data_IF_683162110989
#
_entry.id   IF_683162110989
#
_cell.length_a   1.000
_cell.length_b   1.000
_cell.length_c   1.000
_cell.angle_alpha   90.00
_cell.angle_beta   90.00
_cell.angle_gamma   90.00
#
_symmetry.space_group_name_H-M   'P 1'
#
loop_
_entity.id
_entity.type
_entity.pdbx_description
1 polymer ?
#
# COMPACT_ATOMS: atom_id res chain seq x y z
N UNK A 1 9.67 -21.07 -31.80
CA UNK A 1 10.38 -22.22 -32.38
C UNK A 1 9.89 -23.27 -32.12
N UNK A 2 9.07 -24.30 -33.16
CA UNK A 2 9.11 -25.72 -32.37
C UNK A 2 9.61 -26.82 -32.77
N UNK A 3 9.80 -27.51 -32.13
CA UNK A 3 10.27 -28.74 -32.08
C UNK A 3 9.10 -29.98 -31.84
N UNK A 4 9.13 -30.51 -32.51
CA UNK A 4 8.22 -32.21 -32.34
C UNK A 4 9.38 -33.45 -32.35
N UNK A 5 8.28 -34.74 -31.59
CA UNK A 5 8.61 -35.86 -31.53
C UNK A 5 8.99 -36.29 -32.96
N UNK A 6 9.84 -37.53 -33.62
CA UNK A 6 9.56 -38.40 -34.74
C UNK A 6 8.36 -39.19 -35.06
N UNK A 7 7.93 -39.19 -36.34
CA UNK A 7 6.87 -40.16 -36.07
C UNK A 7 6.94 -41.29 -35.36
N UNK A 8 8.67 -42.14 -35.88
CA UNK A 8 8.73 -43.63 -34.63
C UNK A 8 8.36 -43.69 -33.45
N UNK A 9 8.79 -42.44 -32.96
CA UNK A 9 8.45 -41.66 -31.35
C UNK A 9 7.13 -41.80 -31.03
N UNK A 10 6.55 -41.11 -31.79
CA UNK A 10 5.34 -40.59 -31.31
C UNK A 10 3.98 -42.49 -31.27
N UNK A 11 4.11 -43.41 -32.06
CA UNK A 11 3.63 -44.63 -32.08
C UNK A 11 3.76 -45.26 -30.49
N UNK A 12 5.47 -45.06 -29.66
CA UNK A 12 5.77 -45.30 -28.39
C UNK A 12 5.60 -44.60 -27.65
N UNK A 13 5.11 -43.36 -27.25
CA UNK A 13 4.92 -42.18 -26.37
C UNK A 13 3.40 -41.97 -25.96
N UNK A 14 2.84 -42.78 -25.91
CA UNK A 14 1.49 -42.34 -25.33
C UNK A 14 0.76 -41.13 -24.18
N UNK A 15 1.74 -41.16 -23.56
CA UNK A 15 0.92 -40.52 -22.04
C UNK A 15 2.25 -38.88 -21.82
N UNK A 16 3.10 -38.81 -22.87
CA UNK A 16 4.15 -38.15 -22.65
C UNK A 16 3.71 -36.96 -23.38
N UNK A 17 4.87 -35.80 -23.22
CA UNK A 17 5.16 -34.55 -24.27
C UNK A 17 5.56 -35.22 -25.03
N UNK A 18 5.38 -34.44 -26.20
CA UNK A 18 6.13 -34.96 -27.52
C UNK A 18 6.78 -33.39 -28.34
N UNK A 19 6.33 -32.27 -27.88
CA UNK A 19 6.57 -31.34 -28.88
C UNK A 19 6.97 -30.02 -27.18
N UNK A 20 7.78 -29.30 -27.87
CA UNK A 20 8.21 -28.58 -27.11
C UNK A 20 8.57 -27.01 -28.09
N UNK A 21 7.63 -25.71 -27.50
CA UNK A 21 7.44 -25.07 -28.80
C UNK A 21 8.41 -23.20 -27.40
N UNK A 22 9.32 -22.49 -28.20
CA UNK A 22 9.91 -21.65 -27.63
C UNK A 22 8.38 -20.44 -27.76
N UNK A 23 7.56 -19.84 -27.45
CA UNK A 23 7.21 -18.47 -27.55
C UNK A 23 7.61 -17.13 -26.69
N UNK A 24 7.24 -16.46 -27.09
CA UNK A 24 7.87 -14.76 -26.48
C UNK A 24 8.54 -14.92 -25.08
N UNK A 25 7.33 -15.18 -24.49
CA UNK A 25 8.21 -15.44 -22.94
C UNK A 25 7.44 -16.96 -21.97
N UNK A 26 7.68 -18.09 -23.02
CA UNK A 26 6.89 -18.88 -22.31
C UNK A 26 7.92 -20.46 -23.33
N UNK A 27 8.06 -21.11 -22.03
CA UNK A 27 7.93 -22.58 -23.11
C UNK A 27 6.44 -23.13 -22.92
N UNK A 28 6.17 -23.98 -24.04
CA UNK A 28 4.66 -24.54 -24.19
C UNK A 28 5.20 -26.39 -24.62
N UNK A 29 4.40 -26.75 -23.86
CA UNK A 29 4.63 -28.17 -23.71
C UNK A 29 3.55 -28.78 -24.39
N UNK A 30 3.39 -29.52 -25.44
CA UNK A 30 2.20 -31.08 -25.72
C UNK A 30 2.60 -32.12 -26.03
N UNK A 31 1.64 -32.73 -25.49
CA UNK A 31 0.58 -33.88 -25.76
C UNK A 31 -0.28 -34.53 -26.13
N UNK A 32 -0.65 -35.35 -26.81
CA UNK A 32 -2.10 -35.68 -27.27
C UNK A 32 -3.20 -35.64 -26.07
N UNK A 33 -3.01 -34.89 -25.01
CA UNK A 33 -4.39 -35.33 -23.77
C UNK A 33 -4.02 -33.73 -22.92
N UNK A 34 -2.68 -33.14 -23.36
CA UNK A 34 -2.60 -31.92 -22.55
C UNK A 34 -1.26 -30.99 -23.40
N UNK A 35 -2.09 -29.13 -22.61
CA UNK A 35 -0.92 -28.26 -23.01
C UNK A 35 -0.43 -27.47 -21.83
N UNK A 36 0.62 -27.81 -21.52
CA UNK A 36 1.63 -27.21 -20.61
C UNK A 36 1.95 -25.94 -21.06
N UNK A 37 1.68 -24.39 -20.57
CA UNK A 37 2.53 -23.38 -20.12
C UNK A 37 3.66 -23.08 -19.19
N UNK A 38 4.70 -23.17 -19.89
CA UNK A 38 5.97 -22.40 -18.58
C UNK A 38 6.16 -21.39 -18.52
N UNK A 39 6.10 -20.17 -18.04
CA UNK A 39 6.46 -18.50 -18.49
C UNK A 39 7.97 -18.54 -17.88
N UNK A 40 8.34 -18.01 -18.46
CA UNK A 40 9.77 -17.80 -17.59
C UNK A 40 9.23 -17.48 -16.61
N UNK A 41 9.32 -16.62 -15.93
CA UNK A 41 8.85 -16.37 -14.69
C UNK A 41 9.03 -17.70 -13.38
N UNK A 42 8.85 -18.49 -14.25
CA UNK A 42 8.38 -20.24 -13.67
C UNK A 42 9.90 -21.17 -13.88
N UNK A 43 10.55 -20.90 -14.66
CA UNK A 43 11.29 -21.44 -15.49
C UNK A 43 12.76 -21.07 -14.69
N UNK A 44 13.60 -22.02 -14.58
CA UNK A 44 14.80 -21.70 -13.72
C UNK A 44 16.15 -21.44 -14.79
N UNK A 45 15.55 -21.61 -16.27
CA UNK A 45 16.41 -21.14 -16.97
C UNK A 45 17.29 -22.36 -17.75
N UNK A 46 17.28 -23.45 -16.86
CA UNK A 46 18.01 -24.94 -17.34
C UNK A 46 17.10 -25.90 -17.82
N UNK A 47 17.72 -26.03 -19.16
CA UNK A 47 17.03 -27.40 -20.00
C UNK A 47 18.70 -28.33 -19.85
N UNK A 48 18.31 -29.73 -19.75
CA UNK A 48 18.72 -30.36 -19.56
C UNK A 48 18.41 -31.46 -20.84
N UNK A 49 19.60 -31.78 -22.00
CA UNK A 49 19.02 -32.57 -23.01
C UNK A 49 19.94 -33.99 -23.03
N UNK A 50 19.21 -35.43 -22.82
CA UNK A 50 19.93 -36.84 -22.13
C UNK A 50 19.96 -37.28 -24.01
N UNK A 51 20.69 -38.11 -24.64
CA UNK A 51 20.75 -38.69 -25.54
C UNK A 51 20.15 -40.19 -25.03
N UNK A 52 19.12 -40.61 -25.93
CA UNK A 52 18.25 -42.25 -25.59
C UNK A 52 19.27 -42.68 -27.19
N UNK A 53 19.00 -44.57 -27.31
CA UNK A 53 19.74 -44.94 -28.08
C UNK A 53 18.79 -44.83 -29.82
N UNK A 54 17.49 -44.22 -29.75
CA UNK A 54 17.02 -44.51 -31.33
C UNK A 54 16.72 -42.48 -31.41
N UNK A 55 16.39 -41.70 -30.02
CA UNK A 55 15.58 -40.36 -29.97
C UNK A 55 16.69 -39.89 -28.84
N UNK A 56 16.23 -38.22 -28.39
CA UNK A 56 16.85 -37.63 -27.35
C UNK A 56 15.65 -37.41 -26.42
N UNK A 57 15.89 -37.08 -25.11
CA UNK A 57 14.84 -36.02 -24.63
C UNK A 57 15.37 -34.91 -23.96
N UNK A 58 14.41 -33.78 -24.01
CA UNK A 58 14.40 -32.97 -23.07
C UNK A 58 14.47 -32.32 -21.85
N UNK A 59 15.07 -32.13 -20.70
CA UNK A 59 14.25 -31.64 -19.51
C UNK A 59 14.09 -30.49 -19.46
N UNK A 60 12.62 -29.62 -19.18
CA UNK A 60 12.53 -28.50 -18.61
C UNK A 60 12.52 -28.52 -16.90
N UNK A 61 13.33 -27.65 -16.29
CA UNK A 61 13.24 -27.54 -14.69
C UNK A 61 12.82 -26.18 -13.96
N UNK A 62 11.45 -26.51 -13.32
CA UNK A 62 10.96 -25.03 -12.47
C UNK A 62 11.82 -24.84 -12.09
N UNK A 63 11.86 -23.40 -11.46
CA UNK A 63 12.22 -22.86 -10.08
C UNK A 63 12.08 -23.43 -9.15
N UNK A 64 13.29 -24.11 -7.78
CA UNK A 64 12.73 -24.79 -6.31
C UNK A 64 12.00 -23.87 -6.05
N UNK A 65 10.88 -24.61 -5.12
CA UNK A 65 9.96 -23.96 -3.92
C UNK A 65 10.06 -25.31 -3.27
N UNK A 66 9.75 -25.26 -1.98
CA UNK A 66 9.45 -25.83 -0.68
C UNK A 66 10.65 -26.91 -0.82
N UNK A 67 11.98 -26.86 -1.23
CA UNK A 67 12.94 -27.95 -1.22
C UNK A 67 12.48 -28.94 -2.38
N UNK A 68 11.29 -28.73 -3.16
CA UNK A 68 11.06 -29.67 -4.27
C UNK A 68 10.93 -28.83 -6.03
N UNK A 69 11.78 -29.38 -6.54
CA UNK A 69 11.89 -29.10 -8.09
C UNK A 69 10.82 -29.77 -8.87
N UNK A 70 9.73 -29.17 -9.96
CA UNK A 70 8.86 -29.59 -10.54
C UNK A 70 9.38 -29.62 -12.05
N UNK A 71 9.87 -30.65 -12.55
CA UNK A 71 10.29 -31.05 -14.24
C UNK A 71 9.39 -31.18 -15.22
N UNK A 72 9.60 -31.19 -16.33
CA UNK A 72 8.77 -31.66 -17.78
C UNK A 72 9.53 -32.10 -18.36
N UNK A 73 9.54 -33.62 -18.65
CA UNK A 73 10.15 -34.00 -19.90
C UNK A 73 9.81 -34.42 -21.07
N UNK A 74 10.16 -34.11 -22.21
CA UNK A 74 9.68 -34.10 -24.05
C UNK A 74 10.29 -34.98 -24.31
N UNK A 75 10.14 -36.32 -24.95
CA UNK A 75 10.85 -37.31 -25.06
C UNK A 75 10.39 -37.27 -27.28
N UNK A 76 11.44 -38.05 -27.34
CA UNK A 76 11.13 -38.85 -29.24
C UNK A 76 11.81 -37.97 -29.99
N UNK A 77 12.37 -36.95 -28.97
CA UNK A 77 13.25 -35.80 -30.33
C UNK A 77 14.17 -35.72 -30.90
N UNK A 78 14.00 -35.61 -32.27
CA UNK A 78 15.70 -35.89 -32.76
C UNK A 78 16.64 -34.78 -32.23
N UNK A 79 18.23 -35.50 -31.65
CA UNK A 79 19.16 -35.44 -30.64
C UNK A 79 19.85 -33.44 -31.70
N UNK A 80 20.21 -33.83 -32.24
CA UNK A 80 20.67 -32.65 -33.11
C UNK A 80 20.01 -31.09 -32.89
N UNK A 81 19.14 -31.54 -33.52
CA UNK A 81 17.16 -29.98 -33.32
C UNK A 81 17.11 -29.98 -31.68
N UNK A 82 17.21 -31.31 -30.98
CA UNK A 82 17.13 -31.09 -29.41
C UNK A 82 18.33 -30.54 -28.78
N UNK A 83 19.41 -30.41 -29.22
CA UNK A 83 20.71 -29.25 -28.63
C UNK A 83 20.61 -28.18 -29.06
N UNK A 84 20.11 -28.02 -30.48
CA UNK A 84 20.16 -26.34 -31.21
C UNK A 84 19.32 -25.66 -30.31
N UNK A 85 18.03 -26.47 -30.41
CA UNK A 85 16.61 -25.66 -29.24
C UNK A 85 17.16 -25.51 -28.15
N UNK A 86 17.99 -26.58 -27.25
CA UNK A 86 17.64 -26.16 -25.79
C UNK A 86 19.01 -25.12 -25.91
N UNK A 87 20.03 -25.08 -26.65
CA UNK A 87 21.07 -23.40 -26.84
C UNK A 87 20.15 -22.10 -27.50
N UNK A 88 19.40 -22.55 -28.03
CA UNK A 88 18.02 -21.22 -28.40
C UNK A 88 17.49 -20.53 -27.53
N UNK A 89 16.77 -21.75 -26.48
CA UNK A 89 15.64 -21.51 -25.69
C UNK A 89 16.66 -20.88 -24.41
N UNK A 90 17.59 -21.43 -24.07
CA UNK A 90 18.59 -20.99 -22.79
C UNK A 90 18.99 -19.20 -22.92
N UNK A 91 19.21 -19.11 -24.41
CA UNK A 91 19.89 -18.08 -24.73
C UNK A 91 18.87 -16.92 -24.79
N UNK A 92 17.59 -17.05 -25.53
CA UNK A 92 16.49 -16.09 -25.26
C UNK A 92 16.11 -16.18 -23.75
N UNK A 93 15.93 -17.47 -22.98
CA UNK A 93 15.42 -16.80 -21.32
C UNK A 93 16.92 -15.93 -21.11
N UNK A 94 17.85 -16.04 -21.17
CA UNK A 94 19.33 -15.43 -20.78
C UNK A 94 19.12 -13.75 -20.96
N UNK A 95 18.30 -13.71 -21.99
CA UNK A 95 18.34 -12.00 -22.79
C UNK A 95 17.45 -11.62 -22.13
N UNK A 96 15.93 -12.25 -21.90
CA UNK A 96 14.99 -11.91 -20.87
C UNK A 96 15.32 -11.44 -19.58
N UNK A 97 16.11 -12.40 -19.21
CA UNK A 97 15.75 -12.61 -17.87
C UNK A 97 16.77 -11.05 -17.27
N UNK A 98 18.16 -10.75 -18.46
CA UNK A 98 18.76 -9.27 -17.98
C UNK A 98 18.21 -8.18 -18.30
N UNK A 99 16.85 -8.35 -19.07
CA UNK A 99 15.91 -6.99 -19.45
C UNK A 99 15.32 -6.84 -17.98
N UNK A 100 14.66 -8.04 -17.30
CA UNK A 100 14.07 -7.85 -16.20
C UNK A 100 15.27 -7.71 -15.12
N UNK A 101 16.10 -7.87 -14.95
CA UNK A 101 17.08 -7.29 -13.97
C UNK A 101 17.76 -5.62 -14.41
N UNK A 102 17.44 -5.13 -15.28
CA UNK A 102 17.71 -3.55 -16.24
C UNK A 102 16.70 -3.03 -15.37
N UNK A 103 15.09 -3.57 -15.65
CA UNK A 103 14.19 -2.94 -14.91
C UNK A 103 13.89 -2.63 -14.20
N UNK A 104 13.73 -3.85 -12.93
CA UNK A 104 14.29 -3.81 -11.33
C UNK A 104 15.15 -2.70 -10.70
N UNK A 105 16.56 -2.84 -11.45
CA UNK A 105 17.60 -1.84 -11.32
C UNK A 105 16.99 -0.62 -11.32
N UNK A 106 16.11 0.18 -12.16
CA UNK A 106 15.64 0.85 -12.52
C UNK A 106 14.84 1.72 -11.65
N UNK A 107 13.72 0.95 -11.36
CA UNK A 107 12.57 1.42 -10.50
C UNK A 107 13.18 0.99 -8.96
N UNK A 108 13.63 -0.49 -8.51
CA UNK A 108 14.14 -0.37 -7.41
C UNK A 108 14.56 0.75 -6.29
N UNK A 109 15.30 1.28 -6.41
CA UNK A 109 16.46 2.59 -5.66
C UNK A 109 15.47 3.45 -5.15
N UNK A 110 14.33 3.59 -6.32
CA UNK A 110 13.43 5.29 -6.14
C UNK A 110 12.45 4.14 -5.18
N UNK A 111 12.18 2.90 -4.81
CA UNK A 111 11.03 2.23 -4.11
C UNK A 111 11.56 2.66 -2.84
N UNK A 112 13.27 2.03 -2.58
CA UNK A 112 13.81 2.13 -1.15
C UNK A 112 13.94 3.51 -0.92
N UNK A 113 14.30 4.11 -1.50
CA UNK A 113 14.64 5.83 -1.10
C UNK A 113 12.89 6.08 -0.35
N UNK A 114 12.14 6.04 -0.83
CA UNK A 114 10.98 6.19 -0.66
C UNK A 114 10.51 5.62 0.56
N UNK A 115 10.45 4.05 0.59
CA UNK A 115 10.23 3.66 1.99
C UNK A 115 10.77 3.92 2.82
N UNK A 116 12.57 4.58 2.84
CA UNK A 116 12.63 4.84 4.03
C UNK A 116 12.58 6.44 4.29
N UNK A 117 12.14 7.09 3.62
CA UNK A 117 11.59 7.96 3.81
C UNK A 117 10.26 8.17 4.53
N UNK A 118 9.49 7.63 4.12
CA UNK A 118 8.23 6.83 4.64
C UNK A 118 8.40 6.55 6.16
N UNK A 119 9.11 4.97 6.42
CA UNK A 119 9.58 4.99 7.70
C UNK A 119 9.94 6.01 8.71
N UNK A 120 11.46 6.53 8.07
CA UNK A 120 11.74 7.59 8.57
C UNK A 120 11.21 9.23 9.43
N UNK A 121 9.91 8.87 8.62
CA UNK A 121 9.12 10.58 8.72
C UNK A 121 8.78 10.52 10.46
N UNK A 122 9.20 12.31 11.10
CA UNK A 122 9.25 12.83 12.14
C UNK A 122 7.58 12.60 12.66
N UNK A 123 6.55 12.25 11.75
CA UNK A 123 5.31 12.02 12.27
C UNK A 123 4.68 10.82 11.90
N UNK A 124 3.46 10.69 12.72
CA UNK A 124 2.64 9.89 12.24
C UNK A 124 2.55 9.26 10.87
N UNK A 125 2.32 8.71 10.54
CA UNK A 125 2.67 8.54 8.86
C UNK A 125 0.75 7.45 8.55
N UNK A 126 0.28 8.60 7.91
CA UNK A 126 -1.41 8.21 7.46
C UNK A 126 -1.20 7.06 6.50
N UNK A 127 -2.56 6.05 6.52
CA UNK A 127 -2.72 4.97 5.39
C UNK A 127 -2.75 5.56 3.89
N UNK A 128 -3.52 6.94 3.77
CA UNK A 128 -2.87 6.98 2.08
C UNK A 128 -1.79 7.06 1.74
N UNK A 129 -0.85 7.42 2.22
CA UNK A 129 0.52 7.97 2.06
C UNK A 129 1.51 6.56 1.65
N UNK A 130 1.30 5.46 2.64
CA UNK A 130 1.44 4.28 2.61
C UNK A 130 0.94 3.70 0.89
N UNK A 131 -0.69 3.44 1.24
CA UNK A 131 -1.23 2.72 0.18
C UNK A 131 -0.71 3.38 -1.07
N UNK A 132 -0.50 4.85 -1.20
CA UNK A 132 -0.33 5.38 -2.43
C UNK A 132 1.18 4.91 -3.02
N UNK A 133 2.17 4.90 -1.99
CA UNK A 133 4.00 4.15 -2.45
C UNK A 133 3.36 2.83 -2.83
N UNK A 134 2.24 1.77 -2.06
CA UNK A 134 2.24 0.59 -2.50
C UNK A 134 1.17 1.05 -4.03
N UNK A 135 0.38 1.22 -4.39
CA UNK A 135 -0.05 1.49 -5.24
C UNK A 135 1.16 1.61 -6.93
N UNK A 136 1.41 2.30 -6.30
CA UNK A 136 3.34 2.96 -7.14
C UNK A 136 3.81 1.85 -7.79
N UNK A 137 4.16 0.51 -6.41
CA UNK A 137 4.96 -0.35 -7.33
C UNK A 137 4.10 -1.29 -7.43
N UNK A 138 3.01 -1.53 -7.23
CA UNK A 138 2.13 -2.19 -7.47
C UNK A 138 2.28 -2.14 -9.46
N UNK A 139 1.75 -0.68 -9.61
CA UNK A 139 2.10 -0.25 -11.20
C UNK A 139 3.02 -0.39 -11.90
N UNK A 140 4.24 -0.07 -11.09
CA UNK A 140 5.58 -0.60 -11.40
C UNK A 140 5.80 -2.13 -11.95
N UNK A 141 5.76 -3.06 -11.05
CA UNK A 141 5.55 -4.57 -11.42
C UNK A 141 4.67 -5.13 -12.21
N UNK A 142 3.37 -3.84 -12.88
CA UNK A 142 2.43 -4.43 -13.88
C UNK A 142 3.18 -4.24 -15.05
N UNK A 143 3.88 -2.65 -15.33
CA UNK A 143 4.88 -2.32 -16.27
C UNK A 143 5.66 -3.41 -16.68
N UNK A 144 6.58 -3.86 -15.45
CA UNK A 144 7.25 -5.00 -15.60
C UNK A 144 6.76 -5.93 -16.41
N UNK A 145 5.53 -6.68 -16.23
CA UNK A 145 5.14 -7.81 -16.14
C UNK A 145 5.63 -9.04 -15.23
N UNK A 146 6.29 -8.34 -14.00
CA UNK A 146 7.24 -8.93 -13.16
C UNK A 146 6.24 -9.36 -11.92
N UNK A 147 6.41 -10.33 -11.24
CA UNK A 147 5.66 -10.91 -9.79
C UNK A 147 6.48 -10.61 -9.02
N UNK A 148 6.08 -10.40 -7.71
CA UNK A 148 6.87 -10.74 -6.41
C UNK A 148 7.77 -11.49 -6.00
N UNK A 149 7.49 -12.50 -6.56
CA UNK A 149 8.13 -13.87 -6.59
C UNK A 149 9.52 -14.27 -7.43
N UNK A 150 9.31 -13.27 -8.85
CA UNK A 150 10.53 -13.02 -9.64
C UNK A 150 11.09 -12.12 -9.37
N UNK A 151 10.69 -10.78 -8.58
CA UNK A 151 11.57 -9.71 -8.41
C UNK A 151 12.59 -10.50 -6.88
N UNK A 152 12.01 -11.05 -6.29
CA UNK A 152 12.45 -11.87 -4.61
C UNK A 152 14.15 -12.53 -5.25
N UNK A 153 13.50 -13.50 -6.53
CA UNK A 153 14.39 -14.74 -6.71
C UNK A 153 15.10 -13.60 -7.92
N UNK A 154 15.11 -12.61 -8.04
CA UNK A 154 16.04 -11.73 -8.86
C UNK A 154 17.04 -10.83 -8.05
N UNK A 155 16.49 -10.36 -7.61
CA UNK A 155 17.49 -9.11 -5.98
C UNK A 155 17.28 -9.86 -4.60
N UNK A 156 16.81 -11.15 -4.21
CA UNK A 156 16.79 -11.45 -2.65
C UNK A 156 16.93 -10.48 -1.80
N UNK A 157 17.94 -10.03 -1.46
CA UNK A 157 18.57 -9.47 0.08
C UNK A 157 18.17 -7.87 -0.56
N UNK A 158 17.44 -6.99 -1.50
CA UNK A 158 16.88 -6.09 -1.55
C UNK A 158 15.57 -6.43 -1.43
N UNK A 159 14.63 -7.10 -2.19
CA UNK A 159 13.10 -6.82 -2.25
C UNK A 159 12.67 -7.63 -0.96
N UNK A 160 13.42 -8.34 -0.48
CA UNK A 160 13.02 -9.11 1.04
C UNK A 160 12.80 -7.62 2.15
N UNK A 161 13.53 -6.77 2.24
CA UNK A 161 13.58 -5.58 2.90
C UNK A 161 11.50 -5.15 2.62
N UNK A 162 11.65 -4.98 1.51
CA UNK A 162 10.47 -3.95 0.95
C UNK A 162 9.29 -5.24 1.24
N UNK A 163 9.39 -6.54 0.65
CA UNK A 163 8.35 -7.22 1.16
C UNK A 163 7.11 -7.27 2.05
N UNK A 164 7.34 -7.11 3.44
CA UNK A 164 6.75 -6.60 4.21
C UNK A 164 5.66 -5.63 4.14
N UNK A 165 6.14 -4.36 3.47
CA UNK A 165 5.49 -3.15 3.33
C UNK A 165 4.61 -3.26 2.22
N UNK A 166 4.67 -4.36 1.06
CA UNK A 166 4.22 -4.64 -0.13
C UNK A 166 3.12 -5.43 0.01
N UNK A 167 3.26 -6.63 0.76
CA UNK A 167 2.35 -7.72 0.98
C UNK A 167 1.58 -7.78 2.11
N UNK A 168 2.11 -7.06 3.11
CA UNK A 168 1.23 -6.51 4.71
C UNK A 168 1.75 -5.84 4.85
N UNK A 169 1.06 -4.74 3.96
CA UNK A 169 1.06 -2.75 4.43
C UNK A 169 1.05 -2.52 5.63
N UNK A 170 -0.94 -2.70 5.75
CA UNK A 170 -1.43 -2.48 7.46
C UNK A 170 -0.49 -2.32 8.27
N UNK A 171 0.10 -4.07 8.46
CA UNK A 171 0.30 -4.73 9.47
C UNK A 171 2.09 -3.67 9.98
N UNK A 172 2.68 -4.08 8.98
CA UNK A 172 3.80 -2.95 8.59
C UNK A 172 3.93 -1.29 9.37
N UNK A 173 2.72 -0.38 8.71
CA UNK A 173 2.31 0.45 9.00
C UNK A 173 1.76 0.84 10.15
N UNK A 174 0.73 -0.43 10.73
CA UNK A 174 0.72 -0.23 12.29
C UNK A 174 1.98 -0.32 13.15
N UNK A 175 2.39 -1.39 12.92
CA UNK A 175 3.79 -1.53 13.83
C UNK A 175 4.60 -0.39 13.83
N UNK A 176 4.92 0.08 12.82
CA UNK A 176 5.59 1.71 12.71
C UNK A 176 5.02 2.86 13.23
N UNK A 177 3.79 2.71 13.20
CA UNK A 177 3.20 4.16 13.77
C UNK A 177 3.22 3.60 15.27
N UNK A 178 2.97 2.42 15.97
CA UNK A 178 2.75 2.46 17.28
C UNK A 178 3.98 2.57 18.04
N UNK A 179 5.16 2.10 17.24
CA UNK A 179 6.36 2.63 18.02
C UNK A 179 6.59 4.06 17.87
N UNK A 180 6.68 5.00 16.69
CA UNK A 180 6.41 6.16 16.72
C UNK A 180 5.37 7.17 17.98
N UNK A 181 4.61 6.74 17.75
CA UNK A 181 3.64 7.12 19.75
C UNK A 181 3.77 6.99 20.65
N UNK A 182 4.94 5.71 20.70
CA UNK A 182 5.22 5.47 22.48
C UNK A 182 6.62 6.31 22.38
N UNK A 183 7.17 6.80 21.83
CA UNK A 183 8.67 7.89 21.62
C UNK A 183 7.74 9.27 21.64
N UNK A 184 7.03 9.05 20.34
CA UNK A 184 6.12 10.56 20.70
C UNK A 184 5.07 11.32 21.81
N UNK A 185 4.90 9.91 22.01
CA UNK A 185 3.70 10.07 23.84
C UNK A 185 4.97 10.67 24.57
N UNK A 186 6.06 10.14 24.62
CA UNK A 186 7.09 10.53 25.87
C UNK A 186 7.54 12.01 25.71
N UNK A 187 7.92 12.83 24.78
CA UNK A 187 8.10 14.33 24.16
C UNK A 187 6.47 15.25 24.91
N UNK A 188 5.60 14.35 24.85
CA UNK A 188 4.23 15.64 24.90
C UNK A 188 3.99 15.57 26.21
N UNK A 189 4.27 15.11 27.39
CA UNK A 189 4.09 14.44 28.62
C UNK A 189 3.74 15.99 29.47
N UNK A 190 4.28 16.87 29.14
CA UNK A 190 4.32 18.52 29.59
C UNK A 190 2.69 18.73 28.98
N UNK A 191 2.27 18.45 27.74
CA UNK A 191 0.90 19.03 27.56
C UNK A 191 0.05 18.26 27.75
N UNK A 192 0.32 17.15 28.08
CA UNK A 192 -0.40 15.84 28.78
C UNK A 192 -0.92 15.60 30.40
N UNK A 193 0.31 16.28 30.77
CA UNK A 193 -0.22 16.66 32.54
C UNK A 193 -0.44 18.09 32.62
N UNK A 194 -0.69 18.95 31.84
CA UNK A 194 -1.21 20.70 31.98
C UNK A 194 -2.08 20.68 31.63
N UNK A 195 -2.85 19.65 30.35
CA UNK A 195 -3.33 20.22 29.50
C UNK A 195 -5.02 20.34 30.46
N UNK A 196 -5.40 19.63 31.18
CA UNK A 196 -6.94 19.85 31.90
C UNK A 196 -7.01 20.06 33.60
N UNK A 197 -7.49 20.04 34.55
CA UNK A 197 -8.05 20.08 35.78
C UNK A 197 -6.96 18.62 36.11
N UNK A 198 -7.18 17.02 35.17
CA UNK A 198 -6.55 15.98 35.54
C UNK A 198 -5.87 15.65 34.30
N UNK A 199 -4.18 15.15 34.59
CA UNK A 199 -3.86 14.76 33.50
C UNK A 199 -4.45 13.47 32.13
N UNK A 200 -4.28 13.35 31.15
CA UNK A 200 -4.92 12.58 30.30
C UNK A 200 -4.04 11.13 30.64
N UNK A 201 -5.00 9.96 30.51
CA UNK A 201 -4.92 8.99 30.64
C UNK A 201 -4.44 8.58 28.94
N UNK A 202 -3.62 7.18 28.89
CA UNK A 202 -2.67 6.20 27.96
C UNK A 202 -3.51 6.41 26.62
N UNK A 203 -4.95 6.21 26.64
CA UNK A 203 -5.69 6.50 25.44
C UNK A 203 -6.04 7.97 25.14
N UNK A 204 -6.08 8.60 25.70
CA UNK A 204 -6.64 9.74 25.84
C UNK A 204 -4.83 10.17 24.96
N UNK A 205 -3.99 10.33 25.53
CA UNK A 205 -2.56 10.68 24.87
C UNK A 205 -2.35 9.98 23.35
N UNK A 206 -2.93 8.58 23.03
CA UNK A 206 -3.04 8.47 21.66
C UNK A 206 -4.05 8.96 20.62
N UNK A 207 -5.12 9.19 21.71
CA UNK A 207 -6.12 9.95 20.55
C UNK A 207 -5.72 11.73 20.15
N UNK A 208 -5.03 12.55 20.94
CA UNK A 208 -4.25 13.66 20.56
C UNK A 208 -3.13 13.46 19.43
N UNK A 209 -2.41 11.87 19.32
CA UNK A 209 -1.31 12.44 18.51
C UNK A 209 -1.64 11.24 17.49
N UNK A 210 -2.90 10.24 17.62
CA UNK A 210 -3.05 9.73 16.60
C UNK A 210 -3.42 10.93 15.26
N UNK A 211 -2.72 10.57 14.04
CA UNK A 211 -2.83 11.42 13.06
C UNK A 211 -3.30 10.80 11.45
N UNK A 212 -3.98 10.02 11.23
CA UNK A 212 -4.30 9.06 10.24
C UNK A 212 -5.29 10.11 9.21
N UNK A 213 -5.52 9.88 7.89
CA UNK A 213 -6.44 10.61 7.11
C UNK A 213 -8.00 10.89 7.37
N UNK A 214 -8.32 10.36 8.46
CA UNK A 214 -9.48 10.37 9.18
C UNK A 214 -9.58 9.48 10.82
N UNK A 215 -9.79 10.36 11.65
CA UNK A 215 -9.67 9.71 13.18
C UNK A 215 -11.12 9.55 13.51
N UNK A 216 -11.44 8.55 14.20
CA UNK A 216 -12.93 8.45 14.63
C UNK A 216 -12.26 8.25 16.25
N UNK A 217 -13.03 8.80 17.17
CA UNK A 217 -12.81 8.44 18.89
C UNK A 217 -13.91 8.19 19.18
N UNK A 218 -14.15 7.06 19.41
CA UNK A 218 -15.11 6.82 20.71
C UNK A 218 -14.93 6.92 22.32
N UNK A 219 -16.39 7.94 22.58
CA UNK A 219 -15.92 8.31 23.91
C UNK A 219 -17.34 8.44 24.63
N UNK A 220 -17.45 7.74 26.17
CA UNK A 220 -18.61 7.49 26.58
C UNK A 220 -18.39 8.87 27.08
N UNK A 221 -19.52 8.92 28.18
CA UNK A 221 -19.50 9.97 28.96
C UNK A 221 -18.93 10.36 29.99
N UNK A 222 -18.60 11.87 30.26
CA UNK A 222 -17.70 11.78 31.09
C UNK A 222 -16.15 11.63 31.15
N UNK A 223 -15.60 11.24 30.05
CA UNK A 223 -14.49 10.68 29.03
C UNK A 223 -13.25 11.21 28.83
N UNK A 224 -13.59 13.18 28.98
CA UNK A 224 -12.71 14.13 28.56
C UNK A 224 -13.14 14.51 27.17
N UNK A 225 -13.65 13.73 26.27
CA UNK A 225 -13.67 14.21 24.47
C UNK A 225 -13.30 15.37 24.48
N UNK A 226 -14.18 16.80 24.66
CA UNK A 226 -13.55 18.13 24.93
C UNK A 226 -12.55 18.22 25.28
N UNK A 227 -11.82 17.99 26.20
CA UNK A 227 -10.86 17.80 27.28
C UNK A 227 -9.12 17.47 25.52
N UNK A 228 -9.65 16.10 25.11
CA UNK A 228 -8.63 15.52 23.94
C UNK A 228 -9.01 16.34 22.86
N UNK A 229 -10.36 17.22 22.34
CA UNK A 229 -10.18 17.88 21.14
C UNK A 229 -9.46 19.19 21.62
N UNK A 230 -9.71 19.85 23.09
CA UNK A 230 -8.45 20.65 23.17
C UNK A 230 -6.92 20.83 23.01
N UNK A 231 -6.54 19.87 23.29
CA UNK A 231 -5.26 18.72 23.43
C UNK A 231 -4.64 18.63 22.03
N UNK A 232 -5.60 18.25 21.10
CA UNK A 232 -5.72 18.37 19.41
C UNK A 232 -4.79 19.18 19.40
N UNK A 233 -6.02 20.03 19.19
CA UNK A 233 -5.61 21.28 19.03
C UNK A 233 -4.33 22.04 19.05
N UNK A 234 -4.13 22.26 20.61
CA UNK A 234 -2.19 22.11 20.86
C UNK A 234 -1.60 21.41 20.00
N UNK A 235 -1.25 19.91 20.44
CA UNK A 235 -0.65 19.30 19.80
C UNK A 235 -0.28 19.62 18.21
N UNK A 236 -1.41 20.10 17.49
CA UNK A 236 -1.20 20.52 16.22
C UNK A 236 -0.58 21.78 15.82
N UNK A 237 -0.76 22.74 16.60
CA UNK A 237 -0.14 24.00 16.50
C UNK A 237 1.71 24.09 17.19
N UNK A 238 1.37 23.69 18.34
CA UNK A 238 2.86 23.44 18.55
C UNK A 238 3.53 22.81 17.86
N UNK A 239 3.77 21.69 17.53
CA UNK A 239 3.83 20.49 16.53
C UNK A 239 4.41 21.14 14.90
N UNK A 240 3.81 22.50 14.63
CA UNK A 240 3.55 22.94 13.41
C UNK A 240 3.08 22.11 12.57
N UNK A 241 2.36 20.82 12.55
CA UNK A 241 1.72 20.07 11.61
C UNK A 241 0.43 20.93 11.03
N UNK A 242 -0.23 22.04 11.49
CA UNK A 242 -0.89 22.96 11.13
C UNK A 242 -0.75 24.61 11.61
N UNK A 243 -1.35 25.11 10.84
CA UNK A 243 -1.32 27.04 11.29
C UNK A 243 -3.07 26.99 11.79
N UNK A 244 -3.18 27.84 12.92
CA UNK A 244 -4.88 28.02 13.58
C UNK A 244 -5.73 28.41 12.30
N UNK A 245 -5.40 28.82 11.57
CA UNK A 245 -6.32 29.13 9.93
C UNK A 245 -6.89 28.14 9.23
N UNK A 246 -6.01 26.83 9.02
CA UNK A 246 -6.45 25.72 9.02
C UNK A 246 -6.90 24.52 9.55
N UNK A 247 -7.29 25.17 11.06
CA UNK A 247 -8.06 24.52 11.71
C UNK A 247 -9.19 24.91 12.22
N UNK A 248 -10.57 24.29 11.79
CA UNK A 248 -11.93 24.64 12.14
C UNK A 248 -12.69 23.30 12.82
N UNK A 249 -13.07 23.87 13.61
CA UNK A 249 -13.90 23.01 14.83
C UNK A 249 -15.46 23.47 14.54
N UNK A 250 -16.63 21.98 14.47
CA UNK A 250 -17.80 22.11 14.31
C UNK A 250 -18.37 21.63 15.72
N UNK A 251 -19.47 21.95 15.70
CA UNK A 251 -20.40 22.14 17.34
C UNK A 251 -21.69 21.65 16.49
N UNK A 252 -22.99 21.15 17.15
CA UNK A 252 -23.98 21.03 16.77
C UNK A 252 -24.86 22.38 17.45
N UNK A 253 -24.73 22.71 18.91
CA UNK A 253 -25.21 24.05 19.28
C UNK A 253 -23.96 24.97 19.50
N UNK A 254 -25.01 25.90 19.43
CA UNK A 254 -24.10 27.38 19.81
C UNK A 254 -23.46 27.80 20.98
N UNK A 255 -24.13 27.07 22.26
CA UNK A 255 -23.70 26.77 23.51
C UNK A 255 -22.05 25.95 23.39
N UNK A 256 -22.31 25.00 23.09
CA UNK A 256 -21.14 23.76 23.05
C UNK A 256 -19.97 24.52 21.93
N UNK A 257 -20.35 25.60 20.75
CA UNK A 257 -18.97 26.42 20.08
C UNK A 257 -18.68 27.22 21.09
N UNK A 258 -19.44 28.18 21.80
CA UNK A 258 -18.76 29.11 22.50
C UNK A 258 -18.07 28.49 23.70
N UNK A 259 -18.48 27.08 24.24
CA UNK A 259 -17.63 26.46 25.31
C UNK A 259 -16.33 25.98 24.48
N UNK A 260 -16.34 25.50 23.55
CA UNK A 260 -15.09 25.80 22.72
C UNK A 260 -13.74 26.66 22.43
N UNK A 261 -14.72 27.89 22.11
CA UNK A 261 -13.93 29.24 21.87
C UNK A 261 -13.44 29.55 23.26
N UNK A 262 -14.30 29.51 24.11
CA UNK A 262 -13.86 29.92 26.02
C UNK A 262 -12.63 29.43 26.56
N UNK A 263 -12.63 27.90 25.67
CA UNK A 263 -11.38 26.97 26.57
C UNK A 263 -10.10 27.22 25.54
N UNK A 264 -10.50 27.21 24.09
CA UNK A 264 -8.81 27.62 23.29
C UNK A 264 -8.89 29.04 23.66
N UNK A 265 -9.14 29.81 23.98
CA UNK A 265 -8.60 31.30 24.28
C UNK A 265 -7.92 31.19 25.54
N UNK A 266 -8.59 30.47 26.71
CA UNK A 266 -7.66 29.98 27.97
C UNK A 266 -6.57 29.32 27.84
N UNK A 267 -6.10 28.61 26.78
CA UNK A 267 -5.08 27.45 26.15
C UNK A 267 -4.01 28.57 25.45
N UNK A 268 -4.71 29.03 24.50
CA UNK A 268 -4.06 29.44 23.85
C UNK A 268 -3.80 31.08 23.38
N UNK A 269 -4.66 31.87 24.04
CA UNK A 269 -4.60 33.23 24.34
C UNK A 269 -5.15 33.56 22.69
N UNK A 270 -4.25 34.81 22.28
CA UNK A 270 -4.93 35.38 20.99
C UNK A 270 -4.61 34.10 19.80
N UNK A 271 -4.23 33.28 19.67
CA UNK A 271 -4.06 32.34 18.78
C UNK A 271 -5.35 31.86 18.41
N UNK A 272 -6.42 31.62 19.45
CA UNK A 272 -7.70 31.25 19.35
C UNK A 272 -8.30 31.87 18.91
N UNK A 273 -8.13 33.18 18.37
CA UNK A 273 -8.90 34.32 17.52
C UNK A 273 -8.72 34.03 16.03
N UNK A 274 -7.63 33.17 15.61
CA UNK A 274 -7.19 32.87 14.11
C UNK A 274 -8.23 31.37 13.89
N UNK A 275 -9.14 30.70 14.85
CA UNK A 275 -9.24 29.60 14.61
C UNK A 275 -10.81 29.30 14.60
N UNK A 276 -11.32 28.87 13.42
CA UNK A 276 -12.76 28.90 13.04
C UNK A 276 -13.19 27.67 13.62
N UNK A 277 -13.99 28.49 14.87
CA UNK A 277 -15.13 27.39 15.72
C UNK A 277 -16.76 27.64 15.52
N UNK A 278 -17.44 27.07 14.80
CA UNK A 278 -18.57 27.26 14.22
C UNK A 278 -19.93 26.26 14.49
N UNK A 279 -20.73 26.86 14.71
CA UNK A 279 -22.03 25.51 14.33
C UNK A 279 -22.15 25.36 12.91
N UNK A 280 -22.59 23.93 13.03
CA UNK A 280 -23.46 22.98 11.24
C UNK A 280 -23.89 24.65 10.37
N UNK A 281 -24.65 25.30 10.82
CA UNK A 281 -25.47 25.91 10.50
C UNK A 281 -24.77 27.38 9.75
N UNK A 282 -23.87 27.40 10.77
CA UNK A 282 -23.05 28.66 10.41
C UNK A 282 -21.98 28.78 9.70
N UNK A 283 -20.99 27.42 9.76
CA UNK A 283 -20.43 26.72 8.23
C UNK A 283 -21.03 27.02 7.05
N UNK A 284 -22.19 26.25 7.03
CA UNK A 284 -22.81 26.17 5.80
C UNK A 284 -23.60 27.88 5.19
N UNK A 285 -23.74 28.50 6.50
CA UNK A 285 -23.94 29.46 5.65
C UNK A 285 -22.63 30.86 5.23
N UNK A 286 -21.71 30.34 5.60
CA UNK A 286 -20.22 31.20 5.31
C UNK A 286 -19.73 30.07 3.70
N UNK A 287 -19.85 28.84 3.52
CA UNK A 287 -19.82 28.25 2.59
C UNK A 287 -20.53 28.95 1.62
N UNK A 288 -21.98 29.36 1.78
CA UNK A 288 -23.05 29.45 0.59
C UNK A 288 -22.65 31.10 0.61
N UNK A 289 -21.79 32.05 0.93
CA UNK A 289 -21.21 33.22 1.10
C UNK A 289 -20.56 33.04 -0.36
N UNK A 290 -19.10 32.30 0.10
CA UNK A 290 -18.57 32.08 -0.53
C UNK A 290 -18.28 31.71 -1.85
N UNK A 291 -19.22 31.02 -2.47
CA UNK A 291 -19.92 30.38 -3.11
C UNK A 291 -20.82 31.16 -4.45
N UNK A 292 -21.75 31.74 -3.34
CA UNK A 292 -22.80 32.15 -4.24
C UNK A 292 -22.85 33.96 -4.94
N UNK A 293 -23.20 34.75 -5.54
CA UNK A 293 -22.88 35.81 -5.96
C UNK A 293 -23.77 36.88 -5.05
N UNK A 294 -25.24 36.42 -4.37
CA UNK A 294 -26.03 36.70 -3.28
C UNK A 294 -26.41 35.90 -2.17
N UNK A 295 -25.81 36.66 -0.81
CA UNK A 295 -26.40 36.22 0.11
C UNK A 295 -27.60 36.01 0.59
N UNK A 296 -27.83 34.23 0.78
CA UNK A 296 -29.07 33.50 0.99
C UNK A 296 -30.56 34.08 1.88
N UNK A 297 -31.70 34.81 1.04
CA UNK A 297 -32.52 35.70 2.11
C UNK A 297 -33.03 34.09 3.11
N UNK A 298 -32.43 34.51 4.67
CA UNK A 298 -33.20 33.92 5.60
C UNK A 298 -34.18 34.31 5.79
N UNK A 299 -34.89 33.33 6.01
CA UNK A 299 -36.90 33.05 6.73
C UNK A 299 -36.50 33.91 7.64
N UNK A 300 -37.39 34.92 8.62
CA UNK A 300 -37.59 35.64 9.35
C UNK A 300 -37.78 34.22 10.98
N UNK A 301 -38.63 33.89 10.00
CA UNK A 301 -38.78 32.29 11.23
C UNK A 301 -37.26 31.89 11.55
N UNK A 302 -36.28 31.32 11.08
CA UNK A 302 -34.75 31.33 11.32
C UNK A 302 -34.04 32.09 12.44
N UNK A 303 -34.40 33.68 12.18
CA UNK A 303 -33.67 35.11 12.73
C UNK A 303 -33.99 35.49 14.11
N UNK A 304 -35.56 35.30 14.48
CA UNK A 304 -36.32 35.87 15.08
C UNK A 304 -36.49 34.42 16.33
N UNK A 305 -36.23 34.34 17.43
CA UNK A 305 -36.00 33.89 18.67
C UNK A 305 -37.29 33.56 19.14
N UNK A 306 -38.19 34.82 19.06
CA UNK A 306 -39.93 34.91 19.33
C UNK A 306 -40.36 34.18 18.84
N UNK A 307 -40.04 33.58 17.45
CA UNK A 307 -40.83 32.92 16.62
C UNK A 307 -40.56 30.83 16.47
N UNK A 308 -39.82 30.88 17.43
CA UNK A 308 -39.27 29.96 17.99
C UNK A 308 -40.36 28.52 18.70
N UNK A 309 -41.07 29.46 19.87
CA UNK A 309 -42.13 28.85 20.51
C UNK A 309 -43.29 28.93 19.67
N UNK A 310 -43.51 27.64 18.87
CA UNK A 310 -45.17 27.17 18.26
C UNK A 310 -45.17 25.80 18.90
N UNK A 311 -46.09 26.03 19.98
CA UNK A 311 -46.94 24.41 19.88
C UNK A 311 -46.29 23.63 21.54
N UNK A 312 -46.55 24.28 22.59
CA UNK A 312 -47.42 23.12 23.79
C UNK A 312 -48.67 22.58 23.25
#
# INVERSE_FOLDING_TARGET
MLLTATPTAEMFTQHEFRTIELQQHCLVLHSVRAEVRIPFCEWSGKLSVKRGLIWSSITVHAHESDNKQVQWVVQGLPWQEAQRFAKHAVSVYQSWHQEQCALLRTYLPKWEQELNRLRTLPQFLPQSMMNNWVAEVDSQFLEMNMSNAEAMRTMPNRIQKLLPWIEDAPHALQERNVNWLEEERENWQVLFSQSESSPMNYSQQLAVLHNNDQNLILAGAGSGKTSVLMARVSYLLQSHLAQPDQILLVAFGREAAQEMRDRLERKLGKTADEISVLTFHQLGLQILKETEIQPPKLSPLATESSQKQVGV
#
